data_IF_074662940204
#
_entry.id   IF_074662940204
#
_cell.length_a   1.000
_cell.length_b   1.000
_cell.length_c   1.000
_cell.angle_alpha   90.00
_cell.angle_beta   90.00
_cell.angle_gamma   90.00
#
_symmetry.space_group_name_H-M   'P 1'
#
loop_
_entity.id
_entity.type
_entity.pdbx_description
1 polymer ?
#
# COMPACT_ATOMS: atom_id res chain seq x y z
N UNK A 1 -14.78 11.62 58.07
CA UNK A 1 -15.61 10.01 57.72
C UNK A 1 -15.01 9.94 57.15
N UNK A 2 -14.27 8.06 57.16
CA UNK A 2 -13.83 7.50 56.45
C UNK A 2 -14.55 6.80 55.29
N UNK A 3 -14.46 6.69 54.22
CA UNK A 3 -15.01 6.08 52.65
C UNK A 3 -15.54 5.10 53.17
N UNK A 4 -16.45 4.14 52.34
CA UNK A 4 -16.72 2.86 52.97
C UNK A 4 -15.73 1.97 51.46
N UNK A 5 -15.22 0.78 51.75
CA UNK A 5 -14.77 0.00 51.27
C UNK A 5 -14.92 -0.39 50.27
N UNK A 6 -14.46 -0.26 48.87
CA UNK A 6 -14.90 -0.80 47.25
C UNK A 6 -15.02 -2.38 47.79
N UNK A 7 -15.86 -3.07 46.73
CA UNK A 7 -16.71 -4.28 46.35
C UNK A 7 -15.49 -5.10 45.88
N UNK A 8 -14.88 -6.38 46.21
CA UNK A 8 -13.92 -7.03 45.73
C UNK A 8 -14.15 -6.78 43.98
N UNK A 9 -12.97 -6.75 43.38
CA UNK A 9 -12.80 -6.90 42.01
C UNK A 9 -13.44 -8.02 41.24
N UNK A 10 -14.57 -8.54 40.27
CA UNK A 10 -14.76 -9.66 39.72
C UNK A 10 -13.88 -10.56 38.69
N UNK A 11 -13.28 -11.55 39.47
CA UNK A 11 -12.34 -12.10 38.35
C UNK A 11 -12.66 -12.16 36.90
N UNK A 12 -12.21 -11.44 35.85
CA UNK A 12 -12.39 -11.93 34.81
C UNK A 12 -12.72 -13.59 34.53
N UNK A 13 -13.79 -14.32 33.54
CA UNK A 13 -13.96 -15.12 33.21
C UNK A 13 -12.90 -15.31 32.36
N UNK A 14 -12.49 -17.06 32.20
CA UNK A 14 -11.62 -17.45 31.48
C UNK A 14 -12.45 -16.96 30.43
N UNK A 15 -11.75 -16.36 29.20
CA UNK A 15 -12.18 -16.07 27.67
C UNK A 15 -11.59 -17.85 27.28
N UNK A 16 -12.81 -18.46 27.07
CA UNK A 16 -12.64 -19.95 26.26
C UNK A 16 -12.60 -19.27 24.57
N UNK A 17 -11.14 -19.83 24.07
CA UNK A 17 -11.21 -19.45 22.70
C UNK A 17 -12.28 -20.10 21.86
N UNK A 18 -12.49 -18.71 21.22
CA UNK A 18 -13.80 -19.53 19.93
C UNK A 18 -13.10 -20.63 19.28
N UNK A 19 -13.76 -21.37 18.84
CA UNK A 19 -13.36 -22.81 18.20
C UNK A 19 -12.76 -22.28 16.80
N UNK A 20 -12.01 -22.44 16.33
CA UNK A 20 -11.50 -22.36 14.86
C UNK A 20 -12.72 -22.28 13.58
N UNK A 21 -13.42 -21.36 13.02
CA UNK A 21 -14.28 -21.01 12.15
C UNK A 21 -13.40 -21.60 10.83
N UNK A 22 -13.81 -23.01 10.52
CA UNK A 22 -13.28 -23.12 9.51
C UNK A 22 -14.11 -22.79 7.97
N UNK A 23 -14.24 -21.68 7.71
CA UNK A 23 -14.47 -21.06 6.38
C UNK A 23 -13.75 -21.83 5.48
N UNK A 24 -14.66 -21.77 4.50
CA UNK A 24 -14.93 -23.02 3.05
C UNK A 24 -14.36 -21.84 2.00
N UNK A 25 -14.38 -20.74 2.59
CA UNK A 25 -14.60 -19.75 1.17
C UNK A 25 -12.91 -19.43 0.89
N UNK A 26 -12.59 -20.02 -0.85
CA UNK A 26 -11.39 -19.98 -1.04
C UNK A 26 -11.07 -18.49 -1.58
N UNK A 27 -9.84 -18.52 -1.03
CA UNK A 27 -8.95 -17.37 -1.47
C UNK A 27 -9.28 -16.26 -2.49
N UNK A 28 -10.16 -14.82 -2.42
CA UNK A 28 -10.44 -14.52 -3.62
C UNK A 28 -9.31 -13.02 -3.91
N UNK A 29 -8.06 -13.13 -4.60
CA UNK A 29 -7.46 -12.26 -5.08
C UNK A 29 -8.53 -11.06 -5.30
N UNK A 30 -8.08 -9.98 -5.51
CA UNK A 30 -7.90 -8.91 -5.96
C UNK A 30 -7.46 -8.62 -7.47
N UNK A 31 -8.11 -9.12 -8.86
CA UNK A 31 -7.20 -8.95 -9.88
C UNK A 31 -7.35 -7.36 -10.45
N UNK A 32 -5.82 -6.72 -10.76
CA UNK A 32 -5.72 -6.03 -11.10
C UNK A 32 -4.54 -6.37 -12.54
N UNK A 33 -5.04 -5.58 -13.60
CA UNK A 33 -3.75 -5.58 -14.28
C UNK A 33 -2.59 -4.95 -14.23
N UNK A 34 -1.44 -5.31 -14.40
CA UNK A 34 -0.24 -4.86 -14.84
C UNK A 34 0.04 -3.79 -15.31
N UNK A 35 0.28 -2.39 -15.33
CA UNK A 35 0.21 -0.96 -15.50
C UNK A 35 1.75 -1.16 -16.36
N UNK A 36 1.49 -1.44 -17.88
CA UNK A 36 2.53 -1.44 -18.54
C UNK A 36 2.68 0.00 -19.12
N UNK A 37 3.80 0.90 -19.07
CA UNK A 37 4.51 2.41 -19.19
C UNK A 37 5.03 2.12 -20.94
N UNK A 38 4.23 2.68 -21.78
CA UNK A 38 4.53 2.15 -23.29
C UNK A 38 5.66 3.58 -23.58
N UNK A 39 5.05 4.21 -23.09
CA UNK A 39 5.55 5.89 -23.21
C UNK A 39 6.81 6.14 -22.61
N UNK A 40 7.86 6.59 -23.13
CA UNK A 40 9.64 6.93 -22.79
C UNK A 40 9.88 8.51 -22.58
N UNK A 41 9.37 9.08 -23.44
CA UNK A 41 8.96 10.11 -23.59
C UNK A 41 8.61 11.00 -21.80
N UNK A 42 9.28 12.03 -21.83
CA UNK A 42 8.49 12.96 -20.58
C UNK A 42 7.00 13.47 -20.90
N UNK A 43 6.08 13.22 -19.81
CA UNK A 43 4.67 13.30 -19.99
C UNK A 43 4.44 15.09 -20.10
N UNK A 44 3.25 15.80 -20.97
CA UNK A 44 2.83 16.69 -20.57
C UNK A 44 2.84 17.29 -19.43
N UNK A 45 3.58 18.65 -18.45
CA UNK A 45 3.70 19.10 -17.11
C UNK A 45 1.91 18.96 -16.79
N UNK A 46 2.05 18.60 -15.44
CA UNK A 46 0.61 18.61 -15.24
C UNK A 46 0.74 19.65 -13.57
N UNK A 47 -0.78 19.74 -13.18
CA UNK A 47 -1.04 19.89 -11.37
C UNK A 47 -1.88 19.51 -10.80
N UNK A 48 -1.58 18.50 -9.78
CA UNK A 48 -2.40 18.22 -8.09
C UNK A 48 -3.56 18.38 -8.58
N UNK A 49 -4.03 19.98 -8.64
CA UNK A 49 -4.94 20.23 -8.28
C UNK A 49 -5.67 20.32 -9.49
N UNK A 50 -5.74 19.50 -10.43
CA UNK A 50 -6.44 19.32 -11.33
C UNK A 50 -6.68 17.61 -11.33
N UNK A 51 -5.98 16.87 -10.74
CA UNK A 51 -6.39 15.30 -10.50
C UNK A 51 -7.10 15.04 -9.54
N UNK A 52 -7.06 15.75 -8.17
CA UNK A 52 -7.56 15.04 -6.53
C UNK A 52 -7.85 16.50 -6.07
N UNK A 53 -8.97 16.43 -5.50
CA UNK A 53 -9.23 17.14 -4.52
C UNK A 53 -8.66 16.98 -3.35
N UNK A 54 -7.74 17.91 -2.43
CA UNK A 54 -6.83 17.42 -1.54
C UNK A 54 -7.62 16.91 -0.05
N UNK A 55 -8.82 17.64 0.38
CA UNK A 55 -9.68 17.89 1.02
C UNK A 55 -10.47 16.15 0.96
N UNK A 56 -10.86 15.85 0.12
CA UNK A 56 -11.54 14.71 -0.39
C UNK A 56 -10.46 13.59 -0.13
N UNK A 57 -9.13 14.06 -0.88
CA UNK A 57 -8.27 12.74 -0.57
C UNK A 57 -8.10 12.31 1.26
N UNK A 58 -7.70 13.25 2.20
CA UNK A 58 -7.37 13.74 3.26
C UNK A 58 -8.58 12.73 3.94
N UNK A 59 -9.85 13.32 4.17
CA UNK A 59 -11.12 12.66 4.72
C UNK A 59 -10.91 11.36 3.91
N UNK A 60 -10.81 10.85 2.86
CA UNK A 60 -10.96 9.33 2.54
C UNK A 60 -9.88 8.32 2.91
N UNK A 61 -8.86 8.74 3.30
CA UNK A 61 -7.46 7.96 3.88
C UNK A 61 -7.90 8.22 5.11
N UNK A 62 -8.25 9.45 6.38
CA UNK A 62 -8.84 9.39 7.57
C UNK A 62 -9.67 7.77 7.48
N UNK A 63 -10.99 7.92 6.52
CA UNK A 63 -12.31 6.92 6.77
C UNK A 63 -11.16 5.55 6.47
N UNK A 64 -10.34 5.09 5.47
CA UNK A 64 -9.78 3.58 5.36
C UNK A 64 -9.17 3.71 6.58
N UNK A 65 -8.19 3.98 6.95
CA UNK A 65 -6.86 4.09 7.99
C UNK A 65 -7.73 4.32 9.60
N UNK A 66 -8.87 4.53 9.77
CA UNK A 66 -9.45 5.34 11.05
C UNK A 66 -8.65 6.27 12.03
N UNK A 67 -8.26 7.03 11.09
CA UNK A 67 -7.30 8.24 11.68
C UNK A 67 -7.97 9.86 11.72
N UNK A 68 -7.35 10.76 12.38
CA UNK A 68 -7.72 11.95 11.99
C UNK A 68 -7.42 12.07 10.29
N UNK A 69 -8.35 12.80 9.58
CA UNK A 69 -8.04 13.84 8.57
C UNK A 69 -6.51 14.25 8.26
N UNK A 70 -5.31 13.41 7.60
CA UNK A 70 -3.95 14.03 7.73
C UNK A 70 -3.94 15.33 6.63
N UNK A 71 -3.07 15.95 7.29
CA UNK A 71 -2.41 17.27 6.03
C UNK A 71 -1.75 16.84 5.06
N UNK A 72 -2.16 17.07 3.58
CA UNK A 72 -1.14 16.92 2.36
C UNK A 72 -0.48 18.09 2.33
N UNK A 73 0.61 17.82 2.40
CA UNK A 73 1.98 18.63 1.99
C UNK A 73 2.30 17.70 0.69
N UNK A 74 1.75 18.28 -0.78
CA UNK A 74 2.33 17.69 -1.96
C UNK A 74 3.07 19.19 -2.96
N UNK A 75 4.29 18.31 -2.80
CA UNK A 75 5.25 19.55 -3.46
C UNK A 75 5.27 19.40 -5.35
N UNK A 76 4.64 19.69 -6.23
CA UNK A 76 4.97 19.39 -7.40
C UNK A 76 6.63 19.83 -7.93
N UNK A 77 7.36 19.15 -8.98
CA UNK A 77 8.78 18.77 -9.39
C UNK A 77 8.46 18.43 -10.54
N UNK A 78 9.71 18.93 -11.32
CA UNK A 78 9.77 17.90 -12.40
C UNK A 78 10.76 16.82 -11.56
N UNK A 79 11.03 15.73 -12.76
CA UNK A 79 11.94 14.53 -12.06
C UNK A 79 13.30 14.81 -12.21
N UNK A 80 14.29 16.03 -12.32
CA UNK A 80 15.15 16.20 -12.19
C UNK A 80 15.16 16.96 -10.76
N UNK A 81 14.51 17.88 -10.58
CA UNK A 81 13.93 18.30 -9.48
C UNK A 81 14.19 17.24 -8.26
N UNK A 82 13.45 16.27 -8.48
CA UNK A 82 13.04 15.11 -7.81
C UNK A 82 14.25 14.55 -7.36
N UNK A 83 15.27 13.61 -8.45
CA UNK A 83 16.52 13.29 -8.24
C UNK A 83 16.99 14.30 -7.32
N UNK A 84 17.28 15.79 -7.47
CA UNK A 84 17.94 16.17 -7.11
C UNK A 84 17.43 16.25 -5.06
N UNK A 85 16.60 16.31 -4.64
CA UNK A 85 15.57 16.18 -3.33
C UNK A 85 15.99 14.94 -2.82
N UNK A 86 16.25 14.35 -3.61
CA UNK A 86 17.10 12.89 -3.14
C UNK A 86 17.92 12.38 -2.73
N UNK A 87 18.72 13.23 -3.40
CA UNK A 87 20.12 13.05 -3.62
C UNK A 87 20.38 11.83 -4.60
N UNK A 88 19.97 11.68 -5.63
CA UNK A 88 20.02 10.44 -6.46
C UNK A 88 20.90 11.19 -7.65
N UNK A 89 20.73 10.34 -8.63
CA UNK A 89 21.42 10.83 -10.29
C UNK A 89 19.79 10.88 -10.92
N UNK A 90 20.13 11.49 -11.88
CA UNK A 90 19.20 12.04 -12.45
C UNK A 90 19.78 11.16 -14.08
N UNK A 91 18.83 10.30 -14.61
CA UNK A 91 19.19 9.83 -15.91
C UNK A 91 18.33 10.01 -17.29
N UNK A 92 18.58 11.23 -17.62
CA UNK A 92 18.14 12.27 -18.94
C UNK A 92 17.86 11.21 -19.85
N UNK A 93 18.80 10.58 -20.38
CA UNK A 93 18.74 9.71 -21.43
C UNK A 93 17.75 8.42 -21.43
N UNK A 94 17.59 8.38 -19.87
CA UNK A 94 17.01 7.02 -19.88
C UNK A 94 15.36 7.27 -18.49
N UNK A 95 14.50 8.25 -19.20
CA UNK A 95 13.58 8.71 -17.80
C UNK A 95 13.24 7.78 -17.05
N UNK A 96 12.78 6.76 -17.62
CA UNK A 96 11.93 5.43 -17.00
C UNK A 96 12.77 4.76 -16.05
N UNK A 97 13.87 5.29 -15.94
CA UNK A 97 14.61 5.04 -14.66
C UNK A 97 14.71 5.69 -13.20
N UNK A 98 14.08 7.03 -13.44
CA UNK A 98 14.09 7.87 -12.17
C UNK A 98 12.91 7.99 -11.41
N UNK A 99 12.37 8.04 -10.31
CA UNK A 99 11.23 8.05 -9.38
C UNK A 99 10.49 8.97 -10.01
N UNK A 100 9.35 8.39 -9.84
CA UNK A 100 8.24 9.34 -10.22
C UNK A 100 7.61 10.18 -9.42
N UNK A 101 7.46 9.62 -8.22
CA UNK A 101 7.07 10.45 -7.05
C UNK A 101 8.20 9.79 -5.93
N UNK A 102 7.83 10.76 -4.43
CA UNK A 102 8.47 10.11 -3.31
C UNK A 102 7.71 10.79 -2.37
N UNK A 103 7.26 9.92 -1.13
CA UNK A 103 7.67 10.28 0.11
C UNK A 103 8.58 10.38 1.10
N UNK A 104 9.01 11.74 1.52
CA UNK A 104 9.86 12.14 2.33
C UNK A 104 9.77 11.14 3.85
N UNK A 105 10.95 11.11 4.34
CA UNK A 105 10.73 11.16 5.93
C UNK A 105 9.98 12.20 6.82
N UNK A 106 10.24 13.26 6.38
CA UNK A 106 9.09 14.45 7.19
C UNK A 106 7.67 14.29 6.81
N UNK A 107 7.43 13.39 5.67
CA UNK A 107 5.71 13.31 5.11
C UNK A 107 5.59 13.82 4.47
N UNK A 108 6.38 14.78 3.48
CA UNK A 108 6.00 15.66 2.14
C UNK A 108 6.47 14.87 1.27
N UNK A 109 5.30 15.04 0.45
CA UNK A 109 4.88 13.92 -1.08
C UNK A 109 5.51 15.19 -1.72
N UNK A 110 6.22 14.62 -2.72
CA UNK A 110 6.85 14.92 -4.16
C UNK A 110 6.27 14.23 -5.37
N UNK A 111 6.02 15.06 -6.16
CA UNK A 111 5.40 14.42 -7.56
C UNK A 111 6.04 15.01 -8.78
N UNK A 112 6.41 13.82 -9.80
CA UNK A 112 7.35 14.45 -10.82
C UNK A 112 6.88 14.87 -11.67
N UNK A 113 5.96 15.50 -12.25
CA UNK A 113 4.61 15.97 -12.97
C UNK A 113 4.92 15.74 -14.23
N UNK A 114 6.19 15.63 -14.88
CA UNK A 114 6.84 15.26 -16.10
C UNK A 114 7.24 14.13 -16.54
N UNK A 115 7.05 12.96 -15.66
CA UNK A 115 7.55 11.38 -15.94
C UNK A 115 6.66 11.19 -16.44
N UNK A 116 7.20 10.42 -17.54
CA UNK A 116 6.75 9.59 -18.78
C UNK A 116 5.19 8.38 -18.27
N UNK A 117 5.35 8.02 -17.37
CA UNK A 117 4.20 7.21 -16.98
C UNK A 117 3.42 7.74 -16.81
N UNK A 118 2.96 9.00 -16.68
CA UNK A 118 1.79 9.86 -16.11
C UNK A 118 1.31 9.81 -18.13
N UNK A 119 1.49 9.76 -18.77
CA UNK A 119 0.83 9.63 -20.27
C UNK A 119 0.82 8.39 -21.07
N UNK A 120 0.25 8.06 -21.89
CA UNK A 120 0.01 6.91 -22.58
C UNK A 120 -0.74 7.78 -24.26
N UNK A 121 0.65 7.44 -25.51
CA UNK A 121 -0.05 8.24 -26.52
C UNK A 121 0.52 9.67 -26.74
N UNK A 122 0.71 10.39 -25.57
CA UNK A 122 1.27 12.12 -25.59
C UNK A 122 0.45 12.61 -25.23
N UNK A 123 -0.81 11.84 -24.21
CA UNK A 123 -2.06 12.38 -23.66
C UNK A 123 -1.75 11.84 -21.62
N UNK A 124 -2.06 12.84 -20.95
CA UNK A 124 -1.90 12.75 -19.37
C UNK A 124 -2.85 11.31 -19.21
N UNK A 125 -2.29 10.71 -18.63
CA UNK A 125 -3.26 9.15 -17.77
C UNK A 125 -3.73 9.51 -16.53
N UNK A 126 -5.28 10.06 -16.25
CA UNK A 126 -5.06 10.96 -15.51
C UNK A 126 -5.56 9.84 -13.96
N UNK A 127 -5.72 8.21 -14.45
CA UNK A 127 -6.07 7.03 -13.23
C UNK A 127 -4.98 6.73 -12.82
N UNK A 128 -3.57 6.72 -14.08
CA UNK A 128 -2.25 7.04 -13.07
C UNK A 128 -1.52 8.27 -12.39
N UNK A 129 -2.51 9.38 -12.66
CA UNK A 129 -1.92 10.34 -11.79
C UNK A 129 -2.47 10.19 -10.72
N UNK A 130 -3.88 9.91 -10.52
CA UNK A 130 -4.86 9.76 -9.33
C UNK A 130 -4.04 8.83 -8.30
N UNK A 131 -3.67 7.75 -9.18
CA UNK A 131 -3.66 6.55 -8.67
C UNK A 131 -1.68 6.54 -7.68
N UNK A 132 -1.25 7.49 -8.35
CA UNK A 132 0.44 7.62 -7.62
C UNK A 132 0.20 8.45 -6.32
N UNK A 133 -0.77 9.40 -6.90
CA UNK A 133 -1.11 10.60 -5.98
C UNK A 133 -1.36 10.03 -4.70
N UNK A 134 -2.65 9.05 -4.49
CA UNK A 134 -3.12 8.55 -3.51
C UNK A 134 -2.67 7.62 -2.78
N UNK A 135 -1.59 6.67 -3.80
CA UNK A 135 -0.29 5.76 -2.79
C UNK A 135 0.51 6.59 -2.00
N UNK A 136 1.15 7.62 -2.76
CA UNK A 136 2.00 8.57 -1.80
C UNK A 136 1.38 9.19 -0.91
N UNK A 137 0.19 9.73 -0.84
CA UNK A 137 -0.80 10.34 0.31
C UNK A 137 -0.96 9.39 1.72
N UNK A 138 -1.10 8.17 1.12
CA UNK A 138 -1.27 7.04 2.40
C UNK A 138 0.10 6.65 3.23
N UNK A 139 1.22 6.88 2.33
CA UNK A 139 2.89 6.50 2.64
C UNK A 139 3.14 7.81 3.84
N UNK A 140 2.06 9.55 3.39
CA UNK A 140 2.55 10.49 3.84
C UNK A 140 1.42 10.11 5.21
N UNK A 141 0.45 8.92 5.44
CA UNK A 141 -0.41 9.17 6.82
C UNK A 141 -0.13 8.18 7.44
N UNK A 142 0.90 7.27 6.65
CA UNK A 142 1.37 6.26 7.78
C UNK A 142 2.14 6.92 9.15
N UNK A 143 1.96 5.82 10.17
CA UNK A 143 2.70 5.99 11.35
C UNK A 143 4.00 6.56 11.45
N UNK A 144 4.90 7.40 11.64
CA UNK A 144 6.13 8.46 11.28
C UNK A 144 5.79 8.30 9.64
N UNK A 145 5.38 8.73 8.78
CA UNK A 145 5.66 8.48 7.70
C UNK A 145 6.30 7.31 7.05
N UNK A 146 6.69 6.65 7.64
CA UNK A 146 7.21 5.39 7.23
C UNK A 146 6.88 4.07 7.11
N UNK A 147 5.80 3.58 7.94
CA UNK A 147 5.29 2.81 7.56
C UNK A 147 5.60 1.42 7.92
N UNK A 148 5.80 0.48 7.26
CA UNK A 148 6.37 -0.91 7.44
C UNK A 148 7.66 -0.85 6.78
N UNK A 149 8.34 0.29 6.08
CA UNK A 149 9.73 0.61 5.62
C UNK A 149 10.99 -0.57 6.52
N UNK A 150 11.04 -0.02 7.83
CA UNK A 150 11.50 -0.93 8.77
C UNK A 150 11.21 -2.14 9.03
N UNK A 151 10.20 -2.37 8.74
CA UNK A 151 10.19 -4.27 8.78
C UNK A 151 10.11 -4.99 7.86
N UNK A 152 9.96 -4.11 6.68
CA UNK A 152 10.48 -4.34 5.37
C UNK A 152 12.42 -4.83 5.08
N UNK A 153 12.52 -4.01 5.66
CA UNK A 153 14.12 -3.81 5.69
C UNK A 153 14.71 -5.31 6.51
N UNK A 154 14.19 -5.33 7.36
CA UNK A 154 14.52 -6.68 8.31
C UNK A 154 13.92 -7.76 7.78
N UNK A 155 12.54 -7.76 6.93
CA UNK A 155 12.26 -9.23 6.28
C UNK A 155 13.39 -9.63 5.03
N UNK A 156 13.91 -8.63 4.63
CA UNK A 156 14.40 -8.59 3.47
C UNK A 156 13.76 -7.97 1.85
N UNK A 157 14.17 -7.61 1.47
CA UNK A 157 13.18 -6.83 0.37
C UNK A 157 13.49 -7.43 -0.73
N UNK A 158 12.30 -7.80 -1.21
CA UNK A 158 12.02 -8.52 -2.52
C UNK A 158 10.88 -8.37 -3.25
N UNK A 159 10.65 -8.12 -4.64
CA UNK A 159 9.97 -7.88 -5.23
C UNK A 159 8.85 -8.87 -5.26
N UNK A 160 9.16 -10.26 -3.85
CA UNK A 160 7.59 -10.71 -4.21
C UNK A 160 7.26 -10.72 -2.54
N UNK A 161 7.80 -9.66 -1.88
CA UNK A 161 7.16 -9.52 -0.26
C UNK A 161 8.10 -8.46 0.35
N UNK A 162 7.43 -7.00 -0.15
CA UNK A 162 7.61 -5.66 -0.12
C UNK A 162 6.52 -5.17 1.42
N UNK A 163 6.25 -5.94 1.77
CA UNK A 163 5.68 -5.59 3.15
C UNK A 163 5.10 -3.82 3.09
N UNK A 164 5.90 -2.68 3.52
CA UNK A 164 5.31 -1.43 3.29
C UNK A 164 4.85 -0.87 1.84
N UNK A 165 5.29 -1.28 0.63
CA UNK A 165 4.52 -0.95 -0.72
C UNK A 165 3.62 -1.85 -0.70
N UNK A 166 3.38 -3.07 -0.41
CA UNK A 166 2.19 -3.83 -0.47
C UNK A 166 1.08 -3.26 0.35
N UNK A 167 1.18 -2.64 1.69
CA UNK A 167 0.52 -2.85 2.34
C UNK A 167 0.05 -0.91 2.15
N UNK A 168 0.66 -0.28 2.08
CA UNK A 168 -0.07 0.82 1.03
C UNK A 168 -0.55 0.95 0.22
N UNK A 169 -0.07 0.24 -0.97
CA UNK A 169 -0.85 -0.46 -2.15
C UNK A 169 -1.98 -0.75 -2.07
N UNK A 170 -2.28 -1.50 -1.18
CA UNK A 170 -3.61 -1.79 -0.75
C UNK A 170 -4.46 -0.99 0.25
N UNK A 171 -3.79 -0.21 1.17
CA UNK A 171 -4.87 0.92 1.54
C UNK A 171 -4.82 2.01 0.58
N UNK A 172 -4.17 2.39 -0.67
CA UNK A 172 -4.65 3.14 -1.65
C UNK A 172 -4.98 2.70 -2.29
N UNK A 173 -5.57 1.30 -3.08
CA UNK A 173 -6.43 0.96 -3.84
C UNK A 173 -8.18 1.26 -3.12
N UNK A 174 -8.23 0.38 -1.57
CA UNK A 174 -9.43 1.01 -1.10
C UNK A 174 -9.65 2.85 -0.98
N UNK A 175 -8.84 3.35 -0.51
CA UNK A 175 -9.21 4.76 -1.03
C UNK A 175 -9.17 5.33 -2.30
N UNK A 176 -8.69 5.30 -3.59
CA UNK A 176 -9.03 5.41 -4.55
C UNK A 176 -10.37 4.40 -5.00
N UNK A 177 -10.73 3.66 -4.96
CA UNK A 177 -12.12 2.85 -5.09
C UNK A 177 -13.15 4.05 -4.23
N UNK A 178 -13.09 4.17 -3.05
CA UNK A 178 -13.95 5.65 -3.02
C UNK A 178 -14.06 6.85 -3.22
N UNK A 179 -13.10 7.43 -3.91
CA UNK A 179 -12.83 8.90 -4.13
C UNK A 179 -13.09 8.66 -5.97
N UNK A 180 -12.68 7.29 -6.67
CA UNK A 180 -13.15 7.21 -7.94
C UNK A 180 -13.78 5.64 -8.52
N UNK A 181 -14.99 5.37 -8.06
CA UNK A 181 -15.57 4.05 -7.75
C UNK A 181 -15.27 3.86 -9.35
N UNK A 182 -15.49 4.71 -10.28
CA UNK A 182 -15.67 4.01 -11.75
C UNK A 182 -14.51 4.24 -12.49
N UNK A 183 -13.29 4.57 -11.84
CA UNK A 183 -11.42 4.47 -12.17
C UNK A 183 -10.67 3.50 -12.39
N UNK A 184 -9.88 2.87 -13.33
CA UNK A 184 -9.39 2.12 -13.06
C UNK A 184 -8.39 2.02 -12.30
N UNK A 185 -7.71 1.73 -11.17
CA UNK A 185 -6.49 1.84 -10.25
C UNK A 185 -5.09 1.36 -10.78
N UNK A 186 -4.51 2.23 -11.50
CA UNK A 186 -3.18 2.13 -12.23
C UNK A 186 -1.71 1.96 -11.13
N UNK A 187 -1.81 0.80 -11.18
CA UNK A 187 -0.02 0.70 -10.10
C UNK A 187 0.90 -0.18 -10.41
N UNK A 188 2.14 -0.18 -10.59
CA UNK A 188 3.17 -0.78 -10.52
C UNK A 188 3.60 -1.56 -9.51
N UNK A 189 2.79 -1.76 -8.35
CA UNK A 189 3.24 -2.79 -7.29
C UNK A 189 2.70 -4.25 -7.54
N UNK A 190 2.93 -4.81 -8.56
CA UNK A 190 3.37 -6.07 -9.04
C UNK A 190 4.10 -7.15 -8.53
N UNK A 191 3.78 -8.27 -8.01
CA UNK A 191 4.86 -9.45 -8.01
C UNK A 191 5.54 -9.60 -9.29
N UNK A 192 7.34 -10.25 -9.42
CA UNK A 192 7.37 -10.86 -10.08
C UNK A 192 7.59 -12.16 -10.45
N UNK A 193 7.46 -12.98 -11.72
CA UNK A 193 7.43 -14.33 -11.89
C UNK A 193 8.92 -14.42 -11.81
N UNK A 194 9.63 -16.25 -12.62
CA UNK A 194 11.01 -16.36 -12.86
C UNK A 194 11.20 -16.00 -13.98
N UNK A 195 10.81 -15.19 -14.82
CA UNK A 195 11.03 -14.44 -15.67
C UNK A 195 11.60 -12.49 -15.47
N UNK A 196 10.79 -12.14 -14.14
CA UNK A 196 10.94 -11.18 -14.39
C UNK A 196 9.79 -9.95 -14.50
N UNK A 197 8.80 -10.78 -14.86
CA UNK A 197 7.73 -10.39 -15.79
C UNK A 197 6.68 -10.12 -14.07
N UNK A 198 5.45 -8.79 -14.42
CA UNK A 198 5.13 -8.65 -13.64
C UNK A 198 3.34 -9.68 -13.39
N UNK A 199 3.41 -10.37 -12.82
CA UNK A 199 2.26 -11.50 -12.26
C UNK A 199 1.46 -11.49 -11.58
N UNK A 200 1.31 -10.94 -10.05
CA UNK A 200 0.00 -11.06 -8.96
C UNK A 200 -0.19 -9.44 -8.37
N UNK A 201 -0.62 -8.80 -8.00
CA UNK A 201 -0.83 -7.02 -7.40
C UNK A 201 -0.06 -7.51 -5.64
N UNK A 202 0.88 -7.04 -5.68
CA UNK A 202 1.37 -7.25 -4.11
C UNK A 202 0.34 -6.89 -3.00
N UNK A 203 -0.63 -5.85 -3.30
CA UNK A 203 -1.52 -6.09 -2.32
C UNK A 203 -2.29 -7.13 -1.38
N UNK A 204 -2.34 -8.13 -2.36
CA UNK A 204 -2.98 -9.18 -2.15
C UNK A 204 -2.50 -10.38 -0.91
N UNK A 205 -0.69 -10.04 -0.63
CA UNK A 205 -0.24 -10.04 0.38
C UNK A 205 -1.09 -9.59 1.91
N UNK A 206 -1.50 -8.60 1.50
CA UNK A 206 -2.32 -8.25 2.75
C UNK A 206 -3.59 -8.31 3.00
N UNK A 207 -4.20 -8.83 1.91
CA UNK A 207 -5.23 -9.54 1.65
C UNK A 207 -5.22 -10.90 2.20
N UNK A 208 -4.10 -11.92 1.93
CA UNK A 208 -3.86 -12.92 1.67
C UNK A 208 -3.87 -13.37 3.87
N UNK A 209 -3.19 -12.16 4.33
CA UNK A 209 -2.87 -12.16 5.58
C UNK A 209 -4.16 -12.16 6.21
N UNK A 210 -5.09 -11.12 5.71
CA UNK A 210 -6.30 -11.25 6.16
C UNK A 210 -7.36 -12.29 6.08
N UNK A 211 -7.59 -12.72 4.84
CA UNK A 211 -8.37 -13.95 4.42
C UNK A 211 -8.13 -15.10 4.80
N UNK A 212 -6.93 -15.75 5.53
CA UNK A 212 -5.99 -16.74 6.42
C UNK A 212 -6.40 -16.75 7.77
N UNK A 213 -7.04 -15.56 8.43
CA UNK A 213 -6.77 -15.20 9.96
C UNK A 213 -5.43 -14.91 10.40
N UNK A 214 -4.57 -14.77 9.47
CA UNK A 214 -2.50 -14.59 10.19
C UNK A 214 -2.74 -13.31 10.61
N UNK A 215 -4.01 -12.25 10.31
CA UNK A 215 -3.71 -11.26 11.08
C UNK A 215 -5.38 -10.26 10.88
N UNK A 216 -6.06 -9.65 11.20
CA UNK A 216 -7.31 -8.81 11.18
C UNK A 216 -6.82 -7.68 10.41
N UNK A 217 -7.80 -6.96 9.87
CA UNK A 217 -7.80 -6.09 8.99
C UNK A 217 -7.17 -4.95 9.84
N UNK A 218 -7.99 -4.84 10.93
CA UNK A 218 -7.74 -4.11 11.77
C UNK A 218 -6.29 -3.76 12.97
N UNK A 219 -5.97 -5.04 12.93
CA UNK A 219 -4.39 -5.05 13.47
C UNK A 219 -3.74 -4.55 12.44
N UNK A 220 -3.56 -5.09 11.28
CA UNK A 220 -2.53 -4.58 9.86
C UNK A 220 -2.50 -2.87 10.00
N UNK A 221 -4.04 -2.48 10.40
CA UNK A 221 -4.40 -0.97 9.84
C UNK A 221 -4.05 -0.13 11.35
N UNK A 222 -3.83 -0.51 12.78
CA UNK A 222 -3.38 -0.10 13.49
C UNK A 222 -2.21 -0.38 13.67
N UNK A 223 -0.96 -0.71 13.22
CA UNK A 223 -0.26 -1.06 13.25
C UNK A 223 0.59 -0.29 12.13
N UNK A 224 0.00 0.24 11.18
CA UNK A 224 0.33 0.90 9.78
C UNK A 224 0.54 2.22 10.33
N UNK A 225 -1.02 2.88 10.63
CA UNK A 225 -1.14 3.72 10.53
C UNK A 225 -0.97 4.92 11.82
N UNK A 226 -1.01 4.00 13.22
CA UNK A 226 -0.69 4.53 14.11
C UNK A 226 0.46 3.64 15.26
N UNK A 227 1.00 3.62 14.74
CA UNK A 227 2.26 2.06 15.17
C UNK A 227 1.99 1.03 16.59
N UNK A 228 0.98 0.97 16.66
CA UNK A 228 -0.11 0.39 17.43
C UNK A 228 0.46 -1.23 17.24
N UNK A 229 1.33 -1.70 17.89
CA UNK A 229 1.69 -3.01 17.42
C UNK A 229 2.64 -3.26 16.92
N UNK A 230 2.39 -4.14 16.00
CA UNK A 230 3.75 -4.62 15.09
C UNK A 230 2.74 -5.50 13.99
N UNK A 231 3.05 -5.43 12.60
CA UNK A 231 2.61 -6.42 11.60
C UNK A 231 3.62 -7.64 11.81
N UNK A 232 2.66 -8.72 12.12
CA UNK A 232 3.25 -10.09 12.04
C UNK A 232 3.61 -10.67 10.89
N UNK A 233 4.89 -10.80 10.27
CA UNK A 233 5.37 -11.23 9.00
C UNK A 233 4.39 -13.19 8.86
N UNK A 234 4.62 -13.31 7.44
CA UNK A 234 3.64 -14.96 7.16
C UNK A 234 5.14 -15.40 7.61
N UNK A 235 5.14 -16.61 8.38
CA UNK A 235 6.29 -17.30 8.21
C UNK A 235 5.70 -19.11 7.80
N UNK A 236 6.80 -20.01 7.64
CA UNK A 236 6.34 -21.45 7.25
C UNK A 236 5.59 -22.04 5.98
N UNK A 237 4.69 -22.80 6.46
CA UNK A 237 4.02 -22.70 4.90
C UNK A 237 3.06 -21.97 4.21
N UNK A 238 2.40 -20.81 5.50
CA UNK A 238 1.81 -19.59 4.61
C UNK A 238 2.43 -18.66 3.66
N UNK A 239 3.98 -18.66 4.14
CA UNK A 239 5.20 -17.81 3.29
C UNK A 239 5.43 -18.51 2.16
N UNK A 240 5.71 -19.90 2.66
CA UNK A 240 5.99 -20.84 1.04
C UNK A 240 4.53 -20.72 0.08
N UNK A 241 3.34 -20.93 0.60
CA UNK A 241 2.42 -20.65 0.13
C UNK A 241 2.29 -19.32 -1.02
N UNK A 242 2.66 -18.09 -0.20
CA UNK A 242 2.45 -16.55 -0.61
C UNK A 242 3.64 -16.77 -1.86
N UNK A 243 5.16 -17.46 -1.67
CA UNK A 243 5.84 -17.37 -2.31
C UNK A 243 5.43 -18.06 -3.66
N UNK A 244 4.82 -18.97 -3.45
CA UNK A 244 4.60 -19.78 -4.87
C UNK A 244 3.65 -19.35 -5.59
N UNK A 245 2.27 -18.52 -5.35
CA UNK A 245 0.93 -17.96 -5.52
C UNK A 245 1.64 -16.48 -6.49
N UNK A 246 2.46 -15.98 -5.34
CA UNK A 246 3.45 -14.53 -6.31
C UNK A 246 4.17 -14.85 -7.40
N UNK A 247 5.12 -16.07 -7.98
CA UNK A 247 5.51 -16.38 -8.68
C UNK A 247 4.93 -17.07 -10.21
N UNK A 248 3.44 -17.82 -9.94
CA UNK A 248 2.88 -18.16 -10.13
C UNK A 248 1.91 -18.00 -11.22
N UNK A 249 1.28 -17.09 -10.12
CA UNK A 249 -0.42 -16.79 -10.03
C UNK A 249 -1.20 -17.57 -9.21
N UNK A 250 -0.98 -18.92 -9.50
CA UNK A 250 -2.31 -20.20 -9.19
C UNK A 250 -2.04 -20.12 -7.29
N UNK A 251 -3.67 -20.03 -7.26
CA UNK A 251 -3.52 -19.17 -5.39
C UNK A 251 -4.00 -20.94 -5.08
N UNK A 252 -3.75 -22.09 -5.33
CA UNK A 252 -3.58 -23.40 -5.37
C UNK A 252 -3.31 -23.41 -3.63
N UNK A 253 -2.10 -23.15 -4.10
CA UNK A 253 -1.13 -23.14 -2.04
C UNK A 253 -1.88 -21.80 -1.07
N UNK A 254 -2.58 -21.08 -1.58
CA UNK A 254 -3.02 -20.00 -0.64
C UNK A 254 -4.31 -21.07 -0.06
N UNK A 255 -4.79 -21.79 -0.79
CA UNK A 255 -6.66 -22.30 -1.00
C UNK A 255 -6.40 -23.02 0.54
N UNK A 256 -5.40 -23.57 0.84
CA UNK A 256 -5.05 -24.59 2.27
C UNK A 256 -5.37 -23.94 3.41
N UNK A 257 -4.77 -22.43 2.98
CA UNK A 257 -4.79 -21.52 4.33
C UNK A 257 -5.52 -20.75 5.11
N UNK A 258 -6.68 -20.08 3.79
CA UNK A 258 -7.93 -19.59 3.88
C UNK A 258 -8.85 -20.44 5.26
N UNK A 259 -9.44 -19.63 6.20
CA UNK A 259 -10.05 -20.10 7.39
C UNK A 259 -11.41 -19.30 6.94
#
# INVERSE_FOLDING_TARGET
MPLPPLPPAARPAPVTAAAPRTSTQPFQPTELKPFVNENKQLSPRWSVKNYVDTDKLSAGIAAVLGIAPPRMDIAETTMEGLSSVMSIPYYADEPTLNPIAWTSPEGRIYMATDAPEYSAGGVLDAAKIRSTLVHESVHAASHDHTGFQQTTKEAGINSNWNYDEFATDYFAHKVYQRLYPDADYKTNYFTTDLGGQPKVWGGNLIAFMVQSGHMSEADITSAYANGDGSLALLEGEKLDAWKQYAKTGRATALQKHVQ
#
